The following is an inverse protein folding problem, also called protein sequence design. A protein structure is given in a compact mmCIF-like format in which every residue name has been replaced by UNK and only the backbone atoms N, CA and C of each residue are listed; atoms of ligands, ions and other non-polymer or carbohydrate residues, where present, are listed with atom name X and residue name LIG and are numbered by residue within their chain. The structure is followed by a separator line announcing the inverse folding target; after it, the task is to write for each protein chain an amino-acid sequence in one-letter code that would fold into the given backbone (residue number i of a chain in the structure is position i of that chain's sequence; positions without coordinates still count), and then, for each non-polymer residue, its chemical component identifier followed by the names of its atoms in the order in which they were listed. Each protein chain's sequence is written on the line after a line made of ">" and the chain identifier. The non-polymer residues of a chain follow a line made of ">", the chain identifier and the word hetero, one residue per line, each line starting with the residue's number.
data_IF_931323944822
#
_entry.id   IF_931323944822
#
_cell.length_a   1.000
_cell.length_b   1.000
_cell.length_c   1.000
_cell.angle_alpha   90.00
_cell.angle_beta   90.00
_cell.angle_gamma   90.00
#
_symmetry.space_group_name_H-M   'P 1'
#
loop_
_entity.id
_entity.type
_entity.pdbx_description
1 polymer ?
#
# COMPACT_ATOMS: atom_id res chain seq x y z
N UNK A 1 -33.11 -73.19 28.21
CA UNK A 1 -34.13 -71.92 28.34
C UNK A 1 -32.90 -70.82 29.00
N UNK A 2 -33.58 -69.78 28.79
CA UNK A 2 -32.38 -67.99 29.01
C UNK A 2 -31.43 -68.04 27.88
N UNK A 3 -31.71 -67.04 27.44
CA UNK A 3 -30.77 -65.50 26.81
C UNK A 3 -31.10 -64.85 27.96
N UNK A 4 -29.98 -64.65 28.16
CA UNK A 4 -29.63 -62.89 28.97
C UNK A 4 -28.30 -62.37 28.89
N UNK A 5 -28.37 -60.84 28.41
CA UNK A 5 -27.38 -60.22 27.86
C UNK A 5 -26.56 -59.68 28.92
N UNK A 6 -25.48 -59.69 28.94
CA UNK A 6 -24.62 -58.37 29.82
C UNK A 6 -23.86 -57.30 28.74
N UNK A 7 -24.28 -55.80 29.92
CA UNK A 7 -23.86 -55.18 28.97
C UNK A 7 -22.26 -54.38 29.08
N UNK A 8 -22.10 -53.69 27.85
CA UNK A 8 -20.71 -52.97 27.78
C UNK A 8 -20.66 -51.70 28.93
N UNK A 9 -19.55 -51.93 29.56
CA UNK A 9 -19.08 -50.99 30.80
C UNK A 9 -17.97 -50.77 30.17
N UNK A 10 -17.03 -50.19 29.79
CA UNK A 10 -15.55 -50.09 29.88
C UNK A 10 -15.67 -48.31 30.30
N UNK A 11 -15.23 -48.39 31.13
CA UNK A 11 -14.53 -47.37 32.09
C UNK A 11 -13.11 -47.29 31.71
N UNK A 12 -13.12 -46.23 30.41
CA UNK A 12 -11.97 -45.48 29.97
C UNK A 12 -11.24 -44.77 31.50
N UNK A 13 -10.01 -45.75 32.11
CA UNK A 13 -9.11 -45.10 33.08
C UNK A 13 -8.57 -44.00 32.80
N UNK A 14 -8.47 -42.77 33.84
CA UNK A 14 -7.59 -42.15 33.81
C UNK A 14 -6.16 -41.91 33.86
N UNK A 15 -5.65 -41.62 32.68
CA UNK A 15 -3.88 -41.81 33.06
C UNK A 15 -3.26 -40.58 32.54
N UNK A 16 -3.15 -40.30 33.94
CA UNK A 16 -2.31 -38.93 34.01
C UNK A 16 -0.80 -39.28 33.54
N UNK A 17 -0.73 -38.94 32.03
CA UNK A 17 0.40 -38.94 31.19
C UNK A 17 0.68 -37.03 31.42
N UNK A 18 2.05 -37.43 32.03
CA UNK A 18 2.08 -35.41 31.87
C UNK A 18 2.08 -34.75 30.66
N UNK A 19 0.98 -33.73 30.54
CA UNK A 19 1.25 -32.64 29.80
C UNK A 19 2.35 -32.71 28.70
N UNK A 20 3.52 -32.50 28.12
CA UNK A 20 3.71 -31.41 27.44
C UNK A 20 3.42 -29.81 27.95
N UNK A 21 3.92 -29.05 28.53
CA UNK A 21 3.95 -27.68 28.41
C UNK A 21 3.73 -27.20 27.19
N UNK A 22 3.10 -27.34 26.49
CA UNK A 22 2.97 -26.57 25.22
C UNK A 22 3.61 -24.86 26.11
N UNK A 23 4.83 -24.17 25.73
CA UNK A 23 4.70 -23.48 25.66
C UNK A 23 4.39 -22.79 24.10
N UNK A 24 3.45 -21.91 24.47
CA UNK A 24 2.53 -21.20 23.28
C UNK A 24 3.50 -20.06 23.55
N UNK A 25 4.19 -20.38 22.46
CA UNK A 25 5.01 -19.22 21.98
C UNK A 25 3.60 -17.90 21.89
N UNK A 26 2.96 -17.37 22.49
CA UNK A 26 2.31 -16.31 22.16
C UNK A 26 2.69 -14.96 21.63
N UNK A 27 2.35 -15.37 20.02
CA UNK A 27 3.30 -14.61 19.25
C UNK A 27 1.99 -13.21 19.52
N UNK A 28 2.78 -12.21 19.79
CA UNK A 28 2.11 -11.26 20.03
C UNK A 28 1.75 -10.48 19.29
N UNK A 29 0.35 -10.74 18.50
CA UNK A 29 -0.29 -9.62 17.56
C UNK A 29 -0.75 -8.54 18.38
N UNK A 30 -0.18 -7.17 17.63
CA UNK A 30 -0.55 -6.37 18.35
C UNK A 30 -2.05 -5.93 17.45
N UNK A 31 -2.94 -5.41 18.71
CA UNK A 31 -3.82 -4.93 18.25
C UNK A 31 -4.08 -3.98 17.27
N UNK A 32 -5.47 -3.17 16.54
CA UNK A 32 -5.30 -2.44 15.96
C UNK A 32 -5.24 -1.22 16.56
N UNK A 33 -5.06 -0.60 18.04
CA UNK A 33 -5.49 0.37 18.92
C UNK A 33 -3.83 0.50 18.97
N UNK A 34 -3.02 -0.56 19.55
CA UNK A 34 -1.60 -0.57 19.62
C UNK A 34 -0.71 -0.19 18.14
N UNK A 35 -0.91 -0.81 17.41
CA UNK A 35 -0.53 -0.27 15.90
C UNK A 35 -0.76 1.38 15.76
N UNK A 36 -2.21 1.71 15.56
CA UNK A 36 -2.91 3.15 15.55
C UNK A 36 -2.51 3.77 16.38
N UNK A 37 -1.72 3.59 17.76
CA UNK A 37 -1.41 4.42 18.76
C UNK A 37 0.22 4.97 18.42
N UNK A 38 0.59 3.85 17.90
CA UNK A 38 2.08 4.28 17.47
C UNK A 38 1.98 5.37 16.60
N UNK A 39 1.20 5.81 15.91
CA UNK A 39 1.00 6.39 14.74
C UNK A 39 0.81 8.06 14.79
N UNK A 40 0.14 8.30 16.57
CA UNK A 40 -0.07 9.45 17.05
C UNK A 40 -1.59 9.89 16.37
N UNK A 41 -1.89 11.33 16.70
CA UNK A 41 -2.94 11.60 16.21
C UNK A 41 -3.52 11.82 14.43
N UNK A 42 -4.68 11.08 14.26
CA UNK A 42 -4.47 11.62 12.64
C UNK A 42 -4.20 13.25 11.85
N UNK A 43 -5.20 13.73 12.95
CA UNK A 43 -5.71 14.99 12.52
C UNK A 43 -3.96 15.96 12.64
N UNK A 44 -3.39 15.75 13.83
CA UNK A 44 -2.20 16.38 13.52
C UNK A 44 -0.85 16.00 12.52
N UNK A 45 -1.10 14.92 12.34
CA UNK A 45 -0.29 14.08 11.09
C UNK A 45 -0.40 14.87 10.07
N UNK A 46 -2.12 14.72 9.35
CA UNK A 46 -2.40 15.23 8.35
C UNK A 46 -2.45 16.92 7.90
N UNK A 47 -1.96 17.86 9.20
CA UNK A 47 -2.40 18.92 9.23
C UNK A 47 -0.84 19.55 8.90
N UNK A 48 0.03 18.56 9.67
CA UNK A 48 1.71 19.16 9.52
C UNK A 48 2.34 18.68 8.02
N UNK A 49 1.16 17.81 7.25
CA UNK A 49 1.29 17.32 6.06
C UNK A 49 1.00 18.87 4.61
N UNK A 50 -0.31 19.84 4.56
CA UNK A 50 -0.71 20.85 4.24
C UNK A 50 0.52 21.74 3.44
N UNK A 51 1.46 21.98 4.49
CA UNK A 51 2.31 23.07 3.57
C UNK A 51 2.96 22.48 2.66
N UNK A 52 3.89 21.55 2.85
CA UNK A 52 4.86 20.38 2.10
C UNK A 52 4.15 20.09 0.77
N UNK A 53 2.49 20.07 0.96
CA UNK A 53 1.44 19.62 -0.22
C UNK A 53 1.24 20.74 -0.90
N UNK A 54 1.00 21.73 -0.67
CA UNK A 54 0.74 22.90 -0.92
C UNK A 54 2.07 23.62 -1.89
N UNK A 55 3.15 23.32 -1.47
CA UNK A 55 4.57 23.82 -1.78
C UNK A 55 4.58 22.87 -3.04
N UNK A 56 4.28 21.47 -2.91
CA UNK A 56 4.58 20.54 -4.36
C UNK A 56 3.62 20.86 -5.09
N UNK A 57 2.27 21.09 -5.18
CA UNK A 57 1.57 21.32 -6.01
C UNK A 57 1.92 22.62 -6.25
N UNK A 58 2.56 23.63 -5.90
CA UNK A 58 3.28 24.76 -6.96
C UNK A 58 4.66 24.40 -7.93
N UNK A 59 5.21 23.13 -7.13
CA UNK A 59 6.25 22.78 -8.27
C UNK A 59 5.71 21.83 -9.23
N UNK A 60 4.37 21.27 -9.37
CA UNK A 60 4.16 20.64 -10.34
C UNK A 60 3.53 21.27 -11.23
N UNK A 61 2.80 22.88 -10.89
CA UNK A 61 2.38 24.00 -12.10
C UNK A 61 3.23 24.44 -12.54
N UNK A 62 4.52 24.93 -11.75
CA UNK A 62 5.66 25.19 -12.68
C UNK A 62 5.90 24.53 -13.56
N UNK A 63 5.88 23.12 -14.09
CA UNK A 63 6.42 22.27 -14.73
C UNK A 63 7.90 21.67 -14.20
N UNK A 64 7.51 21.47 -13.07
CA UNK A 64 8.89 21.04 -12.29
C UNK A 64 9.40 19.53 -12.86
N UNK A 65 8.27 18.74 -13.14
CA UNK A 65 8.58 17.27 -13.40
C UNK A 65 8.35 17.15 -14.77
N UNK A 66 9.41 16.79 -15.39
CA UNK A 66 9.02 16.31 -16.95
C UNK A 66 8.74 14.99 -16.99
N UNK A 67 8.68 13.79 -16.05
CA UNK A 67 7.72 12.62 -16.93
C UNK A 67 6.65 12.02 -15.70
N UNK A 68 5.60 11.29 -16.16
CA UNK A 68 5.21 10.94 -15.05
C UNK A 68 5.79 9.99 -14.14
N UNK A 69 6.53 9.46 -14.52
CA UNK A 69 7.45 8.61 -13.06
C UNK A 69 8.08 9.03 -12.13
N UNK A 70 8.83 10.65 -12.61
CA UNK A 70 9.49 11.32 -11.93
C UNK A 70 8.30 11.93 -11.05
N UNK A 71 7.14 12.45 -11.48
CA UNK A 71 6.27 13.01 -11.01
C UNK A 71 5.15 12.07 -10.18
N UNK A 72 5.73 10.99 -9.91
CA UNK A 72 4.77 9.54 -9.25
C UNK A 72 5.42 9.43 -8.06
N UNK A 73 6.93 9.38 -8.17
CA UNK A 73 8.11 9.18 -7.28
C UNK A 73 8.10 10.23 -6.08
N UNK A 74 8.08 11.34 -6.62
CA UNK A 74 8.04 12.84 -5.90
C UNK A 74 6.59 13.03 -5.02
N UNK A 75 5.81 12.78 -5.59
CA UNK A 75 4.51 12.81 -5.24
C UNK A 75 4.34 11.26 -3.64
N UNK A 76 4.73 10.42 -4.08
CA UNK A 76 5.03 9.85 -2.61
C UNK A 76 5.79 9.95 -2.20
N UNK A 77 6.79 10.65 -1.94
CA UNK A 77 7.84 10.96 -1.12
C UNK A 77 7.21 11.93 -0.19
N UNK A 78 6.48 13.30 -1.28
CA UNK A 78 5.94 13.78 -0.45
C UNK A 78 4.93 13.45 0.52
N UNK A 79 3.98 12.57 0.09
CA UNK A 79 2.83 11.75 0.84
C UNK A 79 3.14 10.22 2.36
N UNK A 80 4.79 10.51 2.07
CA UNK A 80 4.83 9.34 2.97
C UNK A 80 4.75 9.73 4.20
N UNK A 81 4.85 8.97 5.43
CA UNK A 81 4.34 9.11 6.49
C UNK A 81 2.84 8.69 6.81
N UNK A 82 1.98 9.91 7.05
CA UNK A 82 0.91 10.10 7.40
C UNK A 82 -0.46 9.47 7.06
N UNK A 83 -0.40 8.80 5.63
CA UNK A 83 -0.76 7.86 4.48
C UNK A 83 -0.20 6.57 4.20
N UNK A 84 1.15 6.26 4.69
CA UNK A 84 1.74 4.86 4.51
C UNK A 84 0.99 3.95 5.22
N UNK A 85 1.11 2.91 4.42
CA UNK A 85 0.69 1.88 4.99
C UNK A 85 1.63 0.58 5.96
N UNK A 86 0.76 0.27 6.95
CA UNK A 86 1.96 -0.58 7.65
C UNK A 86 1.62 -2.30 7.61
N UNK A 87 1.12 -1.99 6.69
CA UNK A 87 0.46 -3.97 5.81
C UNK A 87 -0.55 -4.50 7.03
N UNK A 88 -1.26 -3.46 8.01
CA UNK A 88 -2.46 -4.10 8.91
C UNK A 88 -3.41 -4.04 8.13
N UNK A 89 -3.94 -4.06 7.28
CA UNK A 89 -5.33 -4.36 6.97
C UNK A 89 -6.00 -3.73 7.86
N UNK A 90 -6.38 -3.99 8.66
CA UNK A 90 -7.49 -3.96 9.45
C UNK A 90 -6.92 -1.79 10.44
N UNK A 91 -5.88 -1.90 10.67
CA UNK A 91 -5.15 -0.66 11.35
C UNK A 91 -5.08 0.53 10.35
N UNK A 92 -4.75 -0.01 9.00
CA UNK A 92 -4.38 0.77 7.52
C UNK A 92 -5.88 1.44 7.65
N UNK A 93 -6.59 0.43 7.93
CA UNK A 93 -8.55 1.21 7.60
C UNK A 93 -8.68 2.01 8.23
N UNK A 94 -8.66 1.38 9.98
CA UNK A 94 -9.44 2.03 10.73
C UNK A 94 -8.40 3.50 10.89
N UNK A 95 -7.13 3.88 10.77
CA UNK A 95 -6.36 5.00 10.52
C UNK A 95 -6.80 5.93 8.99
N UNK A 96 -6.73 5.09 7.73
CA UNK A 96 -7.91 6.03 6.65
C UNK A 96 -9.13 6.71 6.94
N UNK A 97 -10.22 6.04 7.66
CA UNK A 97 -11.26 6.74 8.11
C UNK A 97 -11.36 7.43 8.63
N UNK A 98 -10.13 7.65 10.20
CA UNK A 98 -9.98 8.75 10.97
C UNK A 98 -9.16 9.94 10.64
N UNK A 99 -8.27 10.00 9.19
CA UNK A 99 -7.71 10.83 8.60
C UNK A 99 -9.03 11.21 7.84
N UNK A 100 -10.30 10.59 6.88
CA UNK A 100 -11.18 11.33 6.28
C UNK A 100 -12.02 12.47 7.23
N UNK A 101 -12.17 12.17 8.25
CA UNK A 101 -12.69 12.66 9.33
C UNK A 101 -12.08 13.98 9.67
N UNK A 102 -11.09 14.51 9.46
CA UNK A 102 -10.00 15.83 9.40
C UNK A 102 -10.39 16.47 8.47
N UNK A 103 -10.51 18.09 8.99
CA UNK A 103 -10.86 19.11 8.16
C UNK A 103 -10.03 19.40 7.17
N UNK A 104 -8.79 18.81 7.39
CA UNK A 104 -7.50 19.37 6.12
C UNK A 104 -7.92 18.40 5.04
N UNK A 105 -8.50 16.88 5.53
CA UNK A 105 -8.16 15.79 4.64
C UNK A 105 -8.41 16.48 3.23
N UNK A 106 -9.64 17.35 3.19
CA UNK A 106 -10.11 17.60 1.88
C UNK A 106 -9.10 18.52 1.06
N UNK A 107 -8.17 19.26 1.27
CA UNK A 107 -7.21 19.82 0.69
C UNK A 107 -6.09 18.73 0.45
N UNK A 108 -5.97 17.87 1.00
CA UNK A 108 -4.67 16.83 0.84
C UNK A 108 -5.46 15.49 -0.42
N UNK A 109 -6.79 16.03 -0.18
CA UNK A 109 -7.80 14.80 -1.63
C UNK A 109 -7.68 15.14 -3.10
N UNK A 110 -7.84 16.60 -2.34
CA UNK A 110 -7.44 17.78 -3.57
C UNK A 110 -6.33 18.12 -4.28
N UNK A 111 -5.39 17.84 -4.03
CA UNK A 111 -4.24 18.10 -3.61
C UNK A 111 -3.66 16.52 -4.97
N UNK A 112 -4.09 15.83 -4.18
CA UNK A 112 -3.87 13.97 -4.86
C UNK A 112 -4.82 13.80 -6.52
N UNK A 113 -5.98 14.89 -6.41
CA UNK A 113 -6.80 14.54 -8.18
C UNK A 113 -5.92 15.38 -8.80
N UNK A 114 -5.55 16.63 -8.62
CA UNK A 114 -4.55 17.83 -9.58
C UNK A 114 -2.57 16.85 -9.88
N UNK A 115 -2.45 15.94 -8.63
CA UNK A 115 -1.10 15.51 -9.55
C UNK A 115 -1.34 14.39 -10.12
N UNK A 116 -2.86 13.60 -9.86
CA UNK A 116 -3.45 12.33 -11.00
C UNK A 116 -3.93 12.83 -12.20
N UNK A 117 -4.15 14.10 -12.73
CA UNK A 117 -4.49 14.73 -13.52
C UNK A 117 -3.32 15.01 -14.48
N UNK A 118 -2.41 15.90 -13.85
CA UNK A 118 -0.71 15.91 -14.25
C UNK A 118 -0.39 14.60 -14.65
N UNK A 119 0.05 13.93 -13.88
CA UNK A 119 0.69 12.29 -14.23
C UNK A 119 0.00 11.45 -15.85
N UNK A 120 -1.34 11.67 -15.90
CA UNK A 120 -2.29 11.11 -16.90
C UNK A 120 -1.43 12.45 -17.87
N UNK A 121 -1.57 13.90 -18.11
CA UNK A 121 -1.00 14.64 -19.07
C UNK A 121 -0.05 13.85 -19.52
N UNK A 122 1.24 13.73 -18.77
CA UNK A 122 2.40 13.82 -19.16
C UNK A 122 2.59 12.20 -19.48
N UNK A 123 1.81 11.26 -19.22
CA UNK A 123 1.68 10.02 -19.70
C UNK A 123 1.38 9.86 -20.91
N UNK A 124 0.40 10.49 -21.54
CA UNK A 124 -0.20 11.14 -22.76
C UNK A 124 0.93 11.44 -23.83
N UNK A 125 1.72 12.49 -23.40
CA UNK A 125 2.85 13.50 -23.91
C UNK A 125 4.36 12.38 -24.25
N UNK A 126 4.50 11.59 -23.30
CA UNK A 126 5.24 10.59 -23.31
C UNK A 126 5.19 9.11 -23.97
N UNK A 127 4.01 9.15 -24.18
CA UNK A 127 3.21 8.08 -25.57
C UNK A 127 3.38 8.47 -26.91
N UNK A 128 3.05 10.07 -26.88
CA UNK A 128 3.26 10.68 -28.43
C UNK A 128 4.44 10.95 -28.78
N UNK A 129 5.40 11.71 -28.00
CA UNK A 129 6.55 11.36 -27.88
C UNK A 129 7.03 10.16 -28.23
N UNK A 130 6.99 9.18 -27.98
CA UNK A 130 7.03 7.63 -28.28
C UNK A 130 6.95 7.23 -29.37
N UNK A 131 5.68 7.66 -29.99
CA UNK A 131 4.78 7.21 -31.09
C UNK A 131 5.88 8.31 -32.15
N UNK A 132 5.66 9.34 -32.17
CA UNK A 132 5.73 10.28 -32.97
C UNK A 132 7.93 10.03 -33.15
N UNK A 133 8.45 9.26 -32.28
CA UNK A 133 9.75 9.36 -32.58
C UNK A 133 10.10 8.27 -33.23
N UNK A 134 10.74 9.23 -34.23
CA UNK A 134 11.26 8.19 -36.07
C UNK A 134 11.09 7.14 -35.82
N UNK A 135 10.24 6.86 -36.71
CA UNK A 135 10.41 5.32 -37.14
C UNK A 135 11.55 4.96 -37.61
N UNK A 136 12.06 5.70 -38.32
CA UNK A 136 13.15 6.04 -38.94
C UNK A 136 14.34 5.15 -38.10
N UNK A 137 14.59 5.86 -36.76
CA UNK A 137 15.77 5.35 -35.95
C UNK A 137 15.31 3.46 -35.53
N UNK A 138 14.09 3.24 -35.35
CA UNK A 138 13.34 1.93 -34.70
C UNK A 138 13.63 1.17 -35.88
N UNK A 139 13.63 1.25 -37.55
CA UNK A 139 13.99 0.66 -38.46
C UNK A 139 15.20 0.26 -38.82
N UNK A 140 15.91 1.77 -38.29
CA UNK A 140 17.18 1.86 -38.48
C UNK A 140 18.12 1.02 -37.66
N UNK A 141 17.59 0.36 -36.50
CA UNK A 141 18.19 -0.32 -35.48
C UNK A 141 17.87 -1.70 -35.73
N UNK A 142 16.61 -1.84 -36.33
CA UNK A 142 15.56 -3.49 -37.12
C UNK A 142 16.72 -3.72 -38.29
N UNK A 143 16.96 -2.63 -38.93
CA UNK A 143 18.21 -3.32 -40.06
C UNK A 143 19.48 -3.18 -40.00
N UNK A 144 19.97 -2.38 -38.91
CA UNK A 144 21.37 -2.87 -38.08
C UNK A 144 21.58 -4.86 -37.93
N UNK A 145 20.77 -4.92 -37.08
CA UNK A 145 20.24 -6.23 -35.84
C UNK A 145 20.16 -7.44 -37.96
N UNK A 146 19.40 -6.95 -38.32
CA UNK A 146 18.82 -8.07 -39.73
C UNK A 146 20.37 -8.42 -40.56
N UNK A 147 21.64 -7.09 -40.37
CA UNK A 147 22.25 -7.35 -41.12
C UNK A 147 23.21 -7.60 -40.30
N UNK A 148 23.40 -7.98 -39.23
CA UNK A 148 24.21 -8.25 -38.56
C UNK A 148 24.21 -10.18 -38.08
N UNK A 149 23.08 -10.59 -38.76
CA UNK A 149 22.30 -12.07 -38.40
C UNK A 149 22.81 -13.40 -39.85
N UNK A 150 23.74 -12.47 -40.56
CA UNK A 150 24.12 -13.33 -41.71
C UNK A 150 25.62 -12.56 -41.08
#
# INVERSE_FOLDING_TARGET
>A
MKRFIIPLIAVIAIGCSSSPEQHEDTVYHRTVEEINAERGDPCDCIDSKIEVIDGFISEVKEGKYSTSELLNKAFSATMDGCMATLGHVEADLAWAKRLKECESFSAIRDAMIEVKNEVVSLKENEQKEFVEGDETEAAEVLNKLQKSAY
#
